data_IF_262908381087
#
_entry.id   IF_262908381087
#
_cell.length_a   1.000
_cell.length_b   1.000
_cell.length_c   1.000
_cell.angle_alpha   90.00
_cell.angle_beta   90.00
_cell.angle_gamma   90.00
#
_symmetry.space_group_name_H-M   'P 1'
#
loop_
_entity.id
_entity.type
_entity.pdbx_description
1 polymer ?
#
# COMPACT_ATOMS: atom_id res chain seq x y z
N UNK A 1 -15.74 -0.47 5.64
CA UNK A 1 -14.54 -0.28 4.89
C UNK A 1 -13.66 -0.14 6.62
N UNK A 2 -12.12 0.20 6.78
CA UNK A 2 -11.60 -0.19 8.10
C UNK A 2 -12.13 1.25 8.93
N UNK A 3 -12.65 2.42 8.42
CA UNK A 3 -12.97 3.19 9.73
C UNK A 3 -14.32 2.68 9.83
N UNK A 4 -15.00 2.22 9.16
CA UNK A 4 -16.32 2.14 9.31
C UNK A 4 -16.65 1.31 10.53
N UNK A 5 -15.47 0.16 10.54
CA UNK A 5 -15.49 -0.80 11.61
C UNK A 5 -14.56 -0.39 13.42
N UNK A 6 -14.13 0.66 12.96
CA UNK A 6 -13.58 1.15 14.28
C UNK A 6 -14.38 2.28 14.78
N UNK A 7 -14.97 2.66 14.03
CA UNK A 7 -16.21 3.78 14.62
C UNK A 7 -17.56 2.66 15.34
N UNK A 8 -18.03 2.02 14.46
CA UNK A 8 -18.77 0.66 15.35
C UNK A 8 -18.03 -0.12 16.27
N UNK A 9 -16.84 -0.26 16.59
CA UNK A 9 -16.14 -0.73 17.63
C UNK A 9 -16.34 0.51 18.77
N UNK A 10 -16.61 1.84 18.92
CA UNK A 10 -15.84 2.72 19.55
C UNK A 10 -15.04 2.59 20.00
N UNK A 11 -13.82 2.21 18.70
CA UNK A 11 -12.31 2.25 19.17
C UNK A 11 -11.79 3.74 20.07
N UNK A 12 -11.26 3.13 20.75
CA UNK A 12 -10.29 4.49 21.50
C UNK A 12 -8.71 4.12 21.28
N UNK A 13 -8.08 5.18 20.82
CA UNK A 13 -6.40 5.25 21.28
C UNK A 13 -5.62 5.13 19.38
N UNK A 14 -4.76 4.80 19.39
CA UNK A 14 -4.29 4.46 18.27
C UNK A 14 -3.79 3.53 17.71
N UNK A 15 -4.63 3.41 16.34
CA UNK A 15 -4.37 2.10 15.03
C UNK A 15 -4.06 2.43 14.09
N UNK A 16 -3.42 1.67 13.15
CA UNK A 16 -2.78 2.06 11.81
C UNK A 16 -3.42 1.41 10.65
N UNK A 17 -4.38 2.33 9.91
CA UNK A 17 -4.98 1.59 9.20
C UNK A 17 -4.27 1.76 7.77
N UNK A 18 -3.74 0.45 7.51
CA UNK A 18 -2.42 0.56 6.74
C UNK A 18 -3.31 -1.52 5.62
N UNK A 19 -2.73 -1.52 4.47
CA UNK A 19 -2.87 -2.55 3.85
C UNK A 19 -1.61 -3.76 4.41
N UNK A 20 -1.71 -4.80 4.25
CA UNK A 20 -1.00 -6.08 5.15
C UNK A 20 0.19 -6.27 4.35
N UNK A 21 0.49 -5.72 3.51
CA UNK A 21 1.31 -5.98 2.57
C UNK A 21 2.47 -5.02 2.75
N UNK A 22 3.38 -5.02 2.68
CA UNK A 22 4.73 -3.69 2.27
C UNK A 22 5.94 -4.40 1.41
N UNK A 23 5.11 -3.12 0.15
CA UNK A 23 5.86 -2.99 -1.01
C UNK A 23 6.96 -1.68 -1.60
N UNK A 24 7.99 -2.27 -2.14
CA UNK A 24 8.69 -0.83 -2.50
C UNK A 24 7.78 -0.36 -3.45
N UNK A 25 8.31 1.11 -4.08
CA UNK A 25 7.73 1.84 -4.79
C UNK A 25 8.18 0.99 -6.80
N UNK A 26 8.84 0.99 -6.71
CA UNK A 26 9.39 -0.53 -8.20
C UNK A 26 8.56 -1.84 -8.24
N UNK A 27 7.99 -2.55 -6.62
CA UNK A 27 7.40 -3.58 -6.85
C UNK A 27 5.94 -2.69 -6.91
N UNK A 28 5.70 -2.20 -6.31
CA UNK A 28 4.25 -1.19 -6.81
C UNK A 28 4.21 -0.98 -8.38
N UNK A 29 5.18 -0.11 -8.73
CA UNK A 29 5.11 -0.02 -10.29
C UNK A 29 4.71 -1.11 -11.15
N UNK A 30 5.81 -2.62 -10.90
CA UNK A 30 5.77 -3.40 -11.56
C UNK A 30 3.99 -4.24 -11.50
N UNK A 31 3.40 -4.33 -10.61
CA UNK A 31 1.79 -4.57 -10.15
C UNK A 31 0.88 -4.05 -10.93
N UNK A 32 1.39 -2.27 -10.82
CA UNK A 32 0.50 -1.56 -11.48
C UNK A 32 0.49 -2.35 -13.03
N UNK A 33 1.80 -2.08 -13.88
CA UNK A 33 2.04 -2.50 -14.89
C UNK A 33 1.22 -3.63 -15.69
N UNK A 34 1.41 -4.54 -14.45
CA UNK A 34 0.50 -6.07 -14.80
C UNK A 34 -1.04 -5.64 -15.00
N UNK A 35 -1.53 -5.04 -13.95
CA UNK A 35 -3.05 -4.84 -13.55
C UNK A 35 -3.42 -4.43 -14.69
N UNK A 36 -2.86 -3.05 -15.38
CA UNK A 36 -2.81 -2.28 -16.09
C UNK A 36 -2.46 -2.65 -17.73
N UNK A 37 -1.83 -4.17 -17.91
CA UNK A 37 -1.38 -4.40 -19.49
C UNK A 37 -0.41 -3.31 -20.07
N UNK A 38 0.51 -2.76 -18.76
CA UNK A 38 1.35 -1.47 -19.22
C UNK A 38 3.12 -2.40 -19.53
N UNK A 39 3.66 -1.60 -20.25
CA UNK A 39 5.34 -1.94 -20.62
C UNK A 39 5.98 -1.86 -19.47
N UNK A 40 6.37 -3.52 -18.90
CA UNK A 40 6.95 -3.37 -17.47
C UNK A 40 8.50 -2.78 -18.02
N UNK A 41 8.92 -3.12 -19.00
CA UNK A 41 10.10 -2.52 -19.28
C UNK A 41 10.79 -1.01 -19.70
N UNK A 42 9.98 -0.43 -19.05
CA UNK A 42 10.19 1.34 -19.01
C UNK A 42 9.79 1.46 -17.79
N UNK A 43 9.82 0.49 -16.46
CA UNK A 43 10.22 0.41 -15.65
C UNK A 43 11.38 0.12 -14.70
N UNK A 44 12.14 1.32 -14.64
CA UNK A 44 13.49 0.88 -13.93
C UNK A 44 13.65 0.74 -12.88
N UNK A 45 14.27 0.21 -11.77
CA UNK A 45 14.94 -0.17 -10.98
C UNK A 45 16.24 0.96 -10.72
N UNK A 46 16.32 1.66 -9.90
CA UNK A 46 17.06 2.67 -9.24
C UNK A 46 17.66 2.76 -7.67
N UNK A 47 18.13 3.20 -6.74
CA UNK A 47 18.53 3.45 -5.48
C UNK A 47 17.48 4.57 -4.75
N UNK A 48 17.95 4.49 -3.67
CA UNK A 48 16.99 5.28 -2.79
C UNK A 48 17.95 6.75 -3.01
N UNK A 49 19.52 6.61 -2.47
CA UNK A 49 20.10 7.61 -2.78
C UNK A 49 20.59 8.19 -4.24
N UNK A 50 20.45 7.63 -5.12
CA UNK A 50 20.41 8.47 -6.24
C UNK A 50 19.08 9.38 -6.74
N UNK A 51 17.95 8.42 -6.65
CA UNK A 51 16.99 9.02 -6.77
C UNK A 51 16.31 9.91 -5.93
N UNK A 52 16.35 10.12 -4.48
CA UNK A 52 16.60 11.50 -3.71
C UNK A 52 17.73 12.60 -3.74
N UNK A 53 18.95 12.09 -4.45
CA UNK A 53 19.97 13.05 -4.55
C UNK A 53 19.67 14.86 -4.74
N UNK A 54 20.42 15.52 -3.67
CA UNK A 54 19.89 16.81 -4.09
C UNK A 54 18.56 17.05 -3.06
N UNK A 55 17.90 16.16 -2.61
CA UNK A 55 16.09 16.28 -1.73
C UNK A 55 16.42 15.66 0.02
N UNK A 56 15.42 16.28 -0.24
CA UNK A 56 15.25 16.18 1.77
C UNK A 56 15.33 14.46 2.48
N UNK A 57 16.22 13.83 3.32
CA UNK A 57 16.26 12.96 3.23
C UNK A 57 15.23 11.66 3.41
N UNK A 58 14.87 10.66 3.01
CA UNK A 58 13.97 9.87 3.30
C UNK A 58 13.88 9.03 3.85
N UNK A 59 12.86 8.54 5.04
CA UNK A 59 13.08 6.73 5.74
C UNK A 59 13.16 5.87 4.68
N UNK A 60 14.04 4.79 4.78
CA UNK A 60 14.40 3.85 3.90
C UNK A 60 13.59 2.81 4.14
N UNK A 61 12.73 2.56 5.27
CA UNK A 61 11.40 2.01 5.32
C UNK A 61 10.24 2.90 6.18
N UNK A 62 9.44 3.15 5.63
CA UNK A 62 8.05 3.59 5.96
C UNK A 62 7.00 2.52 6.23
N UNK A 63 7.48 1.24 6.85
CA UNK A 63 6.46 0.55 7.14
C UNK A 63 5.32 0.36 7.88
N UNK A 64 4.64 0.39 8.30
CA UNK A 64 3.19 0.58 9.70
C UNK A 64 2.93 -1.18 9.67
N UNK A 65 2.41 -1.19 10.95
CA UNK A 65 2.14 -2.55 11.31
C UNK A 65 0.92 -2.44 11.85
N UNK A 66 -0.52 -3.37 11.54
CA UNK A 66 -2.01 -3.25 11.96
C UNK A 66 -1.64 -4.25 12.75
N UNK A 67 -1.39 -4.81 13.68
CA UNK A 67 -1.75 -5.97 14.52
C UNK A 67 -2.63 -5.37 15.43
N UNK A 68 -2.77 -4.33 15.92
CA UNK A 68 -3.88 -4.03 16.35
C UNK A 68 -5.27 -3.75 15.97
N UNK A 69 -5.36 -3.64 14.80
CA UNK A 69 -6.57 -3.53 13.62
C UNK A 69 -6.85 -5.31 13.95
N UNK A 70 -5.82 -6.03 13.49
CA UNK A 70 -6.03 -7.56 13.16
C UNK A 70 -6.59 -8.02 14.85
N UNK A 71 -6.00 -7.49 15.92
CA UNK A 71 -6.42 -8.06 17.07
C UNK A 71 -7.74 -7.69 17.36
N UNK A 72 -8.21 -6.43 17.01
CA UNK A 72 -9.61 -5.90 16.77
C UNK A 72 -10.69 -6.92 16.37
N UNK A 73 -10.21 -7.79 15.06
CA UNK A 73 -10.84 -9.18 14.45
C UNK A 73 -11.41 -8.12 13.47
N UNK A 74 -10.31 -7.31 12.27
CA UNK A 74 -10.55 -6.70 11.24
C UNK A 74 -9.08 -6.95 10.48
N UNK A 75 -9.51 -7.66 9.59
CA UNK A 75 -8.00 -8.12 8.45
C UNK A 75 -8.10 -6.93 7.27
N UNK A 76 -6.84 -6.36 6.86
CA UNK A 76 -7.33 -5.62 5.80
C UNK A 76 -6.52 -6.43 4.15
N UNK A 77 -6.91 -5.41 3.36
CA UNK A 77 -6.50 -6.32 1.74
C UNK A 77 -5.30 -6.07 1.46
N UNK A 78 -4.47 -6.99 1.06
CA UNK A 78 -3.27 -6.97 0.30
C UNK A 78 -3.23 -5.99 -0.99
N UNK A 79 -2.27 -5.34 -0.83
CA UNK A 79 -1.79 -4.30 -2.16
C UNK A 79 -2.90 -4.89 -3.49
N UNK A 80 -2.53 -6.18 -4.04
CA UNK A 80 -3.14 -6.38 -5.17
C UNK A 80 -4.62 -6.63 -5.61
N UNK A 81 -5.29 -7.45 -4.00
CA UNK A 81 -6.12 -8.01 -4.03
C UNK A 81 -6.98 -6.12 -4.24
N UNK A 82 -6.78 -5.25 -3.72
CA UNK A 82 -7.76 -3.90 -3.28
C UNK A 82 -7.05 -3.48 -4.50
N UNK A 83 -6.00 -3.56 -5.95
CA UNK A 83 -5.50 -2.99 -7.43
C UNK A 83 -6.73 -3.77 -7.51
N UNK A 84 -6.55 -4.80 -7.69
CA UNK A 84 -7.87 -5.49 -8.74
C UNK A 84 -9.05 -5.33 -9.05
N UNK A 85 -9.64 -4.36 -7.75
CA UNK A 85 -10.84 -4.33 -7.02
C UNK A 85 -10.92 -2.95 -7.60
N UNK A 86 -9.77 -2.18 -7.55
CA UNK A 86 -10.18 -0.68 -8.13
C UNK A 86 -10.27 -0.68 -9.99
N UNK A 87 -8.70 -1.44 -10.34
CA UNK A 87 -8.87 -1.79 -11.69
C UNK A 87 -10.67 -2.26 -12.57
N UNK A 88 -11.14 -2.74 -11.77
CA UNK A 88 -12.61 -3.38 -11.88
C UNK A 88 -13.54 -2.01 -12.27
N UNK A 89 -13.75 -1.16 -11.33
CA UNK A 89 -14.31 0.02 -11.17
C UNK A 89 -14.08 1.18 -12.25
N UNK A 90 -12.07 1.11 -12.73
CA UNK A 90 -12.44 2.26 -13.24
C UNK A 90 -12.61 1.61 -15.06
N UNK A 91 -13.13 0.46 -15.05
CA UNK A 91 -13.36 -0.16 -16.42
C UNK A 91 -15.02 -0.21 -17.20
N UNK A 92 -15.36 0.32 -16.16
CA UNK A 92 -17.00 0.58 -16.28
C UNK A 92 -17.04 2.33 -16.15
#
# INVERSE_FOLDING_TARGET
MGIDFLIEKGTLGIVNLVGNDFLSPYEIGMLLAQEFSLNKAKIGKISMDEFYSGSAKRPFKVRLQNDKLRNLGFEMTDFYEALKKISSKSRT
#
